data_IF_400896298403
#
_entry.id   IF_400896298403
#
_cell.length_a   1.000
_cell.length_b   1.000
_cell.length_c   1.000
_cell.angle_alpha   90.00
_cell.angle_beta   90.00
_cell.angle_gamma   90.00
#
_symmetry.space_group_name_H-M   'P 1'
#
loop_
_entity.id
_entity.type
_entity.pdbx_description
1 polymer ?
#
# COMPACT_ATOMS: atom_id res chain seq x y z
N UNK A 1 6.49 -3.17 3.08
CA UNK A 1 7.87 -3.61 3.35
C UNK A 1 8.73 -2.67 3.80
N UNK A 2 9.08 -2.65 5.26
CA UNK A 2 10.26 -1.61 5.09
C UNK A 2 11.35 -2.55 4.95
N UNK A 3 12.47 -2.58 4.00
CA UNK A 3 13.47 -2.88 3.37
C UNK A 3 14.60 -2.66 4.34
N UNK A 4 14.78 -1.13 4.71
CA UNK A 4 15.85 -0.43 5.74
C UNK A 4 15.61 0.39 6.17
N UNK A 5 15.95 0.85 7.12
CA UNK A 5 15.82 2.47 8.04
C UNK A 5 17.03 3.10 8.65
N UNK A 6 17.49 4.07 8.45
CA UNK A 6 18.86 4.71 9.28
C UNK A 6 18.22 6.07 9.66
N UNK A 7 18.86 6.67 10.82
CA UNK A 7 18.86 7.54 11.28
C UNK A 7 19.50 8.64 10.83
N UNK A 8 19.09 9.96 11.05
CA UNK A 8 19.61 11.14 10.52
C UNK A 8 20.31 11.85 11.77
N UNK A 9 21.11 13.08 11.71
CA UNK A 9 21.96 13.29 12.53
C UNK A 9 21.23 14.63 13.46
N UNK A 10 19.91 14.84 12.79
CA UNK A 10 18.59 15.65 13.62
C UNK A 10 17.53 14.89 13.92
N UNK A 11 17.66 13.88 14.19
CA UNK A 11 16.66 13.15 15.09
C UNK A 11 15.07 12.24 14.20
N UNK A 12 15.61 12.91 12.77
CA UNK A 12 14.81 12.18 11.96
C UNK A 12 15.32 10.89 11.20
N UNK A 13 14.26 10.16 10.85
CA UNK A 13 14.26 8.56 10.08
C UNK A 13 14.04 8.62 8.67
N UNK A 14 15.27 7.90 8.09
CA UNK A 14 14.49 7.86 6.46
C UNK A 14 14.95 5.83 6.45
N UNK A 15 13.64 5.55 5.75
CA UNK A 15 13.41 4.52 5.73
C UNK A 15 12.83 4.53 4.02
N UNK A 16 13.46 2.99 3.77
CA UNK A 16 13.58 3.00 2.28
C UNK A 16 12.12 1.60 2.03
N UNK A 17 11.47 1.44 1.18
CA UNK A 17 9.98 0.92 1.43
C UNK A 17 9.80 0.88 0.13
N UNK A 18 9.27 -0.74 -0.11
CA UNK A 18 8.45 -1.34 -1.02
C UNK A 18 7.03 -1.48 -0.04
N UNK A 19 6.32 -0.80 -1.16
CA UNK A 19 4.73 -0.84 -1.34
C UNK A 19 4.38 -1.16 -2.64
N UNK A 20 3.15 -2.18 -2.06
CA UNK A 20 2.37 -2.49 -3.27
C UNK A 20 0.70 -2.17 -3.36
N UNK A 21 0.19 -1.79 -4.75
CA UNK A 21 -1.07 -1.24 -4.48
C UNK A 21 -1.97 -2.29 -5.40
N UNK A 22 -2.82 -2.73 -4.70
CA UNK A 22 -3.85 -3.14 -5.17
C UNK A 22 -4.49 -2.52 -6.55
N UNK A 23 -4.79 -3.05 -7.64
CA UNK A 23 -5.43 -3.02 -9.05
C UNK A 23 -6.63 -2.21 -8.91
N UNK A 24 -7.14 -1.30 -9.41
CA UNK A 24 -8.59 -0.89 -9.26
C UNK A 24 -9.69 -2.06 -9.68
N UNK A 25 -9.35 -2.71 -10.75
CA UNK A 25 -9.78 -3.18 -11.54
C UNK A 25 -9.15 -5.12 -11.74
N UNK A 26 -10.21 -5.91 -11.97
CA UNK A 26 -8.95 -7.27 -12.64
C UNK A 26 -8.50 -7.02 -13.90
N UNK A 27 -8.78 -5.77 -14.61
CA UNK A 27 -8.56 -5.90 -16.06
C UNK A 27 -7.08 -5.17 -16.21
N UNK A 28 -6.25 -4.83 -15.06
CA UNK A 28 -5.09 -4.52 -14.92
C UNK A 28 -4.44 -4.92 -13.69
N UNK A 29 -2.81 -5.12 -14.18
CA UNK A 29 -1.60 -5.27 -13.18
C UNK A 29 -1.82 -4.48 -11.87
N UNK A 30 -1.83 -5.05 -10.85
CA UNK A 30 -1.30 -4.00 -9.87
C UNK A 30 0.10 -3.41 -9.64
N UNK A 31 0.27 -2.13 -8.53
CA UNK A 31 0.98 -1.22 -9.26
C UNK A 31 2.37 -1.64 -7.59
N UNK A 32 3.68 -1.53 -7.93
CA UNK A 32 4.18 -1.88 -6.97
C UNK A 32 5.03 -0.06 -7.18
N UNK A 33 5.88 0.05 -6.26
CA UNK A 33 6.50 1.33 -5.49
C UNK A 33 7.73 1.27 -4.52
N UNK A 34 8.60 1.61 -5.03
CA UNK A 34 9.58 1.79 -4.32
C UNK A 34 10.48 2.77 -3.74
N UNK A 35 10.05 3.47 -2.79
CA UNK A 35 9.92 4.79 -2.33
C UNK A 35 11.24 5.08 -0.94
N UNK A 36 11.65 6.35 -0.42
CA UNK A 36 12.31 6.87 0.04
C UNK A 36 11.64 7.28 1.27
N UNK A 37 11.09 7.13 2.58
CA UNK A 37 10.63 7.88 3.26
C UNK A 37 11.42 8.44 4.30
N UNK A 38 11.20 9.75 4.77
CA UNK A 38 11.74 10.66 5.50
C UNK A 38 10.62 11.31 6.88
N UNK A 39 10.98 10.47 8.28
CA UNK A 39 9.47 10.67 9.10
C UNK A 39 10.80 11.78 9.91
N UNK A 40 10.03 12.77 10.51
CA UNK A 40 11.01 13.65 11.38
C UNK A 40 10.09 14.17 12.28
N UNK A 41 10.26 14.47 14.03
CA UNK A 41 9.44 15.60 14.94
C UNK A 41 10.09 16.73 14.90
N UNK A 42 9.31 17.57 14.64
CA UNK A 42 9.38 19.04 14.20
C UNK A 42 9.86 20.08 15.91
N UNK A 43 9.97 21.08 16.13
CA UNK A 43 10.66 21.55 16.97
C UNK A 43 9.09 22.13 17.83
N UNK A 44 8.37 22.26 16.86
CA UNK A 44 6.64 22.88 17.60
C UNK A 44 5.90 21.56 18.00
N UNK A 45 6.32 20.19 17.96
CA UNK A 45 6.14 19.14 18.09
C UNK A 45 4.90 18.27 16.84
N UNK A 46 4.91 19.00 15.83
CA UNK A 46 4.45 18.58 14.15
C UNK A 46 5.63 17.54 14.23
N UNK A 47 4.60 16.80 13.21
CA UNK A 47 5.34 15.77 12.81
C UNK A 47 5.32 15.53 11.46
N UNK A 48 6.23 15.62 10.65
CA UNK A 48 6.34 15.60 9.21
C UNK A 48 6.84 13.99 8.55
N UNK A 49 6.01 13.67 7.50
CA UNK A 49 6.81 12.54 6.79
C UNK A 49 6.34 12.68 5.40
N UNK A 50 7.88 12.87 4.87
CA UNK A 50 8.19 13.12 3.40
C UNK A 50 8.55 11.22 2.18
N UNK A 51 7.46 11.62 1.46
CA UNK A 51 7.52 10.37 0.35
C UNK A 51 8.08 10.86 -0.93
N UNK A 52 8.72 10.19 -1.15
CA UNK A 52 9.15 9.92 -2.96
C UNK A 52 10.33 8.52 -3.52
N UNK A 53 9.07 8.02 -4.42
CA UNK A 53 10.18 6.69 -5.25
C UNK A 53 11.76 7.44 -5.54
N UNK A 54 12.48 6.22 -5.43
CA UNK A 54 13.79 6.69 -6.02
C UNK A 54 13.57 6.16 -7.10
N UNK A 55 14.14 7.38 -8.08
CA UNK A 55 14.23 7.36 -9.78
C UNK A 55 15.73 6.82 -9.56
N UNK A 56 15.81 6.02 -10.82
CA UNK A 56 17.21 5.60 -11.51
C UNK A 56 18.52 6.20 -11.72
N UNK A 57 18.19 7.91 -12.24
CA UNK A 57 18.28 8.63 -13.07
C UNK A 57 19.50 9.03 -12.11
N UNK A 58 19.76 9.03 -10.60
CA UNK A 58 21.09 9.50 -10.34
C UNK A 58 22.13 7.85 -10.28
N UNK A 59 21.91 7.10 -11.08
CA UNK A 59 22.87 5.90 -10.64
C UNK A 59 22.93 5.05 -9.23
N UNK A 60 21.99 4.89 -8.57
CA UNK A 60 21.96 4.21 -7.41
C UNK A 60 21.54 3.11 -8.03
N UNK A 61 21.06 1.99 -6.89
CA UNK A 61 20.73 0.76 -7.23
C UNK A 61 18.91 0.96 -7.07
N UNK A 62 18.81 0.75 -8.53
CA UNK A 62 17.19 0.51 -9.12
C UNK A 62 16.68 -0.92 -8.83
N UNK A 63 15.89 -1.25 -8.26
CA UNK A 63 15.10 -2.41 -7.77
C UNK A 63 14.47 -2.69 -8.92
N UNK A 64 14.62 -4.10 -8.86
CA UNK A 64 14.51 -4.88 -10.52
C UNK A 64 13.10 -5.10 -10.72
N UNK A 65 11.96 -5.14 -11.71
CA UNK A 65 10.61 -4.70 -12.15
C UNK A 65 10.32 -6.42 -11.60
N UNK A 66 9.25 -6.21 -10.72
CA UNK A 66 8.49 -7.65 -10.10
C UNK A 66 7.28 -8.22 -10.62
N UNK A 67 7.42 -9.03 -11.26
CA UNK A 67 6.56 -10.20 -12.29
C UNK A 67 4.93 -9.29 -11.11
N UNK A 68 3.73 -9.45 -12.87
CA UNK A 68 2.34 -8.91 -12.32
C UNK A 68 2.35 -7.54 -12.05
N UNK A 69 3.49 -6.91 -11.45
CA UNK A 69 3.63 -5.32 -11.08
C UNK A 69 4.26 -4.42 -12.00
N UNK A 70 3.37 -3.87 -12.40
CA UNK A 70 3.44 -2.33 -12.65
C UNK A 70 4.35 -1.26 -12.03
N UNK A 71 6.03 -0.86 -12.18
CA UNK A 71 6.25 -0.04 -11.05
C UNK A 71 5.42 1.47 -11.36
N UNK A 72 4.98 1.91 -10.65
CA UNK A 72 4.45 3.21 -10.26
C UNK A 72 5.58 4.05 -9.42
N UNK A 73 4.89 5.48 -9.90
CA UNK A 73 6.01 6.84 -9.21
C UNK A 73 5.33 7.47 -8.10
N UNK A 74 6.02 7.37 -6.72
CA UNK A 74 5.45 8.33 -5.70
C UNK A 74 6.34 9.62 -6.03
N UNK A 75 5.47 10.67 -6.55
CA UNK A 75 5.83 11.78 -6.94
C UNK A 75 6.26 12.71 -5.40
N UNK A 76 6.69 13.93 -5.16
CA UNK A 76 7.15 14.87 -3.68
C UNK A 76 5.66 14.31 -2.76
N UNK A 77 5.18 13.69 -2.00
CA UNK A 77 4.30 13.69 -1.19
C UNK A 77 4.77 13.59 0.21
N UNK A 78 3.39 12.90 1.29
CA UNK A 78 3.67 13.09 2.59
C UNK A 78 2.36 13.51 3.48
N UNK A 79 2.70 13.67 4.68
CA UNK A 79 2.01 14.53 5.69
C UNK A 79 2.77 15.60 6.23
N UNK A 80 1.91 16.46 6.83
CA UNK A 80 2.54 17.55 8.22
C UNK A 80 0.86 17.27 8.94
N UNK A 81 1.53 16.37 10.44
CA UNK A 81 0.83 16.05 11.69
C UNK A 81 0.96 17.65 12.31
N UNK A 82 -0.13 18.27 12.93
CA UNK A 82 0.02 19.59 13.69
C UNK A 82 -0.78 19.09 14.65
N UNK A 83 -0.29 19.02 16.08
CA UNK A 83 -0.93 18.77 17.48
C UNK A 83 -2.00 20.12 17.37
N UNK A 84 -3.17 20.28 17.94
CA UNK A 84 -4.10 21.25 18.36
C UNK A 84 -4.86 20.96 19.73
N UNK A 85 -4.83 22.57 20.31
CA UNK A 85 -5.32 22.44 21.59
C UNK A 85 -6.39 21.93 21.31
N UNK A 86 -6.99 21.14 22.93
CA UNK A 86 -7.98 20.23 22.25
C UNK A 86 -8.11 18.68 22.42
N UNK A 87 -6.56 18.32 22.32
CA UNK A 87 -6.41 16.85 21.80
C UNK A 87 -6.69 16.38 20.59
N UNK A 88 -6.91 17.35 19.64
CA UNK A 88 -6.62 16.88 18.17
C UNK A 88 -5.77 17.20 17.31
N UNK A 89 -5.81 17.43 16.35
CA UNK A 89 -4.48 17.26 15.24
C UNK A 89 -5.22 17.58 13.83
N UNK A 90 -4.76 18.40 13.26
CA UNK A 90 -4.76 18.79 11.96
C UNK A 90 -3.27 18.47 10.94
N UNK A 91 -4.14 17.24 9.75
CA UNK A 91 -3.75 16.71 9.08
C UNK A 91 -3.21 17.31 7.85
N UNK A 92 -2.48 17.77 7.14
CA UNK A 92 -1.71 18.64 6.04
C UNK A 92 -1.48 17.11 4.90
N UNK A 93 -2.06 16.80 3.63
CA UNK A 93 -1.70 15.44 3.06
C UNK A 93 -1.39 15.65 1.44
N UNK A 94 -0.04 15.24 1.24
CA UNK A 94 -0.23 15.72 -0.39
C UNK A 94 0.35 14.01 -0.70
N UNK A 95 -0.56 13.79 -1.65
CA UNK A 95 -0.59 12.58 -2.75
C UNK A 95 -0.35 13.06 -3.83
N UNK A 96 0.67 12.86 -4.53
CA UNK A 96 1.15 12.65 -6.03
C UNK A 96 1.71 11.56 -6.29
N UNK A 97 0.95 10.84 -7.17
CA UNK A 97 1.62 9.85 -7.81
C UNK A 97 1.40 9.65 -9.65
N UNK A 98 2.65 9.25 -9.91
CA UNK A 98 2.05 8.60 -11.36
C UNK A 98 1.50 7.07 -11.10
N UNK A 99 0.86 6.66 -11.52
CA UNK A 99 0.04 5.20 -11.53
C UNK A 99 0.19 4.22 -13.01
N UNK A 100 1.06 4.54 -13.72
CA UNK A 100 1.63 4.03 -15.47
C UNK A 100 0.12 4.25 -16.07
N UNK A 101 -0.63 5.25 -15.97
CA UNK A 101 -2.55 5.22 -16.42
C UNK A 101 -2.02 4.55 -18.11
N UNK A 102 -0.72 4.83 -18.83
CA UNK A 102 -1.07 4.29 -20.17
C UNK A 102 -0.93 2.71 -20.53
N UNK A 103 -0.03 2.27 -19.15
CA UNK A 103 0.07 0.65 -19.24
C UNK A 103 -1.39 0.20 -19.04
N UNK A 104 -2.50 0.89 -19.02
CA UNK A 104 -4.13 0.50 -18.62
C UNK A 104 -4.72 0.42 -20.36
N UNK A 105 -6.25 -0.78 -20.46
CA UNK A 105 -6.92 0.12 -21.22
C UNK A 105 -7.20 1.52 -21.83
N UNK A 106 -7.38 2.56 -22.51
CA UNK A 106 -7.84 3.79 -22.38
C UNK A 106 -9.15 3.79 -21.32
N UNK A 107 -10.73 2.92 -21.28
CA UNK A 107 -11.53 3.04 -20.75
C UNK A 107 -11.32 3.07 -19.54
N UNK A 108 -10.01 2.22 -18.81
CA UNK A 108 -9.65 2.26 -17.66
C UNK A 108 -8.73 3.62 -17.18
N UNK A 109 -8.12 4.22 -17.76
CA UNK A 109 -7.13 5.41 -17.39
C UNK A 109 -7.94 6.36 -16.31
N UNK A 110 -8.94 6.76 -16.19
CA UNK A 110 -9.47 7.64 -15.11
C UNK A 110 -9.41 7.13 -14.54
N UNK A 111 -9.45 6.06 -13.61
CA UNK A 111 -9.44 5.32 -12.62
C UNK A 111 -7.59 5.34 -12.13
N UNK A 112 -7.11 5.71 -13.00
CA UNK A 112 -5.66 5.77 -12.26
C UNK A 112 -4.61 7.63 -13.07
N UNK A 113 -5.60 8.36 -13.63
CA UNK A 113 -5.12 9.66 -13.58
C UNK A 113 -5.96 10.18 -12.58
N UNK A 114 -7.18 9.72 -11.78
CA UNK A 114 -8.17 10.86 -11.04
C UNK A 114 -7.41 11.25 -9.73
N UNK A 115 -7.10 11.76 -9.81
CA UNK A 115 -6.63 12.59 -7.90
C UNK A 115 -7.58 12.07 -6.85
N UNK A 116 -8.95 12.48 -7.59
CA UNK A 116 -10.46 12.13 -6.42
C UNK A 116 -10.65 10.69 -6.71
N UNK A 117 -10.76 9.99 -7.06
CA UNK A 117 -10.62 8.34 -7.40
C UNK A 117 -9.63 8.05 -6.31
N UNK A 118 -8.31 8.57 -6.79
CA UNK A 118 -7.37 8.10 -5.64
C UNK A 118 -7.21 8.42 -3.80
N UNK A 119 -7.42 9.61 -4.15
CA UNK A 119 -7.61 10.19 -2.30
C UNK A 119 -9.06 9.62 -2.24
N UNK A 120 -10.16 9.44 -2.62
CA UNK A 120 -11.42 8.55 -2.39
C UNK A 120 -11.20 6.95 -1.77
N UNK A 121 -10.02 6.52 -2.18
CA UNK A 121 -10.11 4.57 -2.10
C UNK A 121 -8.71 4.80 -1.15
N UNK A 122 -7.73 5.76 -1.58
CA UNK A 122 -6.43 5.46 -0.57
C UNK A 122 -6.99 6.22 0.46
N UNK A 123 -6.58 8.26 0.50
CA UNK A 123 -6.65 8.64 1.56
C UNK A 123 -7.99 8.97 2.95
N UNK A 124 -8.91 9.02 2.24
CA UNK A 124 -10.31 9.11 2.80
C UNK A 124 -11.19 7.64 3.61
N UNK A 125 -10.38 6.20 2.50
CA UNK A 125 -10.10 5.08 3.53
C UNK A 125 -9.15 5.55 4.33
N UNK A 126 -8.55 5.38 4.61
CA UNK A 126 -7.57 5.48 5.46
C UNK A 126 -7.89 6.50 6.81
N UNK A 127 -8.04 7.52 6.76
CA UNK A 127 -8.84 8.97 7.01
C UNK A 127 -9.74 8.21 7.98
N UNK A 128 -11.06 7.23 7.64
CA UNK A 128 -11.79 6.48 7.69
C UNK A 128 -11.45 5.78 9.10
N UNK A 129 -11.00 4.83 8.51
CA UNK A 129 -10.72 3.75 9.50
C UNK A 129 -9.51 4.01 10.52
N UNK A 130 -8.78 5.18 10.20
CA UNK A 130 -7.92 6.49 11.44
C UNK A 130 -9.31 6.51 12.84
N UNK A 131 -9.97 7.26 12.18
CA UNK A 131 -11.09 7.86 13.21
C UNK A 131 -11.80 6.94 13.97
N UNK A 132 -12.04 5.81 13.28
CA UNK A 132 -12.55 4.63 13.67
C UNK A 132 -11.64 4.24 15.04
N UNK A 133 -10.69 3.74 14.74
CA UNK A 133 -9.44 3.27 15.85
C UNK A 133 -9.59 4.33 17.43
N UNK A 134 -9.14 5.42 16.77
CA UNK A 134 -9.30 6.47 17.30
C UNK A 134 -10.67 7.14 18.47
N UNK A 135 -11.74 6.27 17.90
CA UNK A 135 -13.20 6.81 18.59
C UNK A 135 -12.97 5.57 19.56
N UNK A 136 -12.35 4.41 19.29
CA UNK A 136 -12.41 2.82 20.01
C UNK A 136 -11.55 2.80 21.68
N UNK A 137 -10.36 3.80 20.57
CA UNK A 137 -9.21 4.06 21.93
C UNK A 137 -9.65 4.90 22.90
N UNK A 138 -10.53 5.56 22.65
CA UNK A 138 -11.09 7.10 23.52
C UNK A 138 -12.63 6.70 24.56
N UNK A 139 -13.02 5.42 23.85
CA UNK A 139 -13.97 4.99 24.32
C UNK A 139 -13.91 3.70 25.71
N UNK A 140 -13.48 4.61 26.87
CA UNK A 140 -13.67 4.26 27.99
C UNK A 140 -14.86 5.17 29.09
N UNK A 141 -15.54 6.43 28.22
CA UNK A 141 -16.72 7.08 28.82
C UNK A 141 -17.50 6.78 27.69
N UNK A 142 -18.44 7.03 28.46
CA UNK A 142 -20.07 7.19 27.43
C UNK A 142 -20.68 6.27 27.06
N UNK A 143 -21.34 4.73 27.62
CA UNK A 143 -22.85 3.91 28.09
C UNK A 143 -22.83 3.62 26.39
N UNK A 144 -23.15 2.83 26.32
CA UNK A 144 -24.59 2.44 25.46
C UNK A 144 -25.13 2.09 24.33
N UNK A 145 -24.22 1.33 23.57
CA UNK A 145 -24.92 0.43 22.54
C UNK A 145 -23.82 -0.59 21.81
N UNK A 146 -24.08 -1.74 22.00
CA UNK A 146 -23.89 -3.01 21.66
C UNK A 146 -22.03 -3.19 21.42
N UNK A 147 -21.53 -4.22 22.03
CA UNK A 147 -20.34 -4.80 22.25
C UNK A 147 -20.54 -5.65 20.88
N UNK A 148 -19.84 -5.63 19.90
CA UNK A 148 -18.20 -5.80 19.80
C UNK A 148 -17.64 -5.41 18.83
N UNK A 149 -17.09 -4.35 18.44
CA UNK A 149 -16.23 -3.91 17.58
C UNK A 149 -14.83 -4.40 17.69
N UNK A 150 -14.06 -4.64 18.68
CA UNK A 150 -12.89 -4.56 18.42
C UNK A 150 -12.71 -6.06 18.68
N UNK A 151 -13.18 -7.21 18.80
CA UNK A 151 -13.25 -8.55 18.61
C UNK A 151 -13.56 -8.88 17.19
N UNK A 152 -14.59 -8.19 16.25
CA UNK A 152 -14.65 -8.41 15.12
C UNK A 152 -13.46 -7.42 14.46
N UNK A 153 -12.78 -6.66 14.44
CA UNK A 153 -11.72 -6.02 13.84
C UNK A 153 -10.86 -7.18 13.66
N UNK A 154 -10.26 -7.18 15.26
CA UNK A 154 -9.56 -8.02 15.07
C UNK A 154 -9.63 -9.69 14.25
N UNK A 155 -10.61 -10.08 14.52
CA UNK A 155 -11.43 -11.56 13.69
C UNK A 155 -11.31 -10.72 12.41
N UNK A 156 -11.57 -9.80 11.76
CA UNK A 156 -11.58 -9.47 10.66
C UNK A 156 -10.12 -8.90 9.64
N UNK A 157 -9.00 -8.46 11.09
CA UNK A 157 -7.41 -8.45 10.49
C UNK A 157 -7.23 -9.56 10.29
N UNK A 158 -7.15 -10.73 11.26
CA UNK A 158 -7.12 -12.39 11.47
C UNK A 158 -7.21 -12.67 10.12
N UNK A 159 -8.53 -12.75 9.28
CA UNK A 159 -9.14 -12.88 8.24
C UNK A 159 -8.82 -12.36 7.06
N UNK A 160 -8.52 -11.27 7.12
CA UNK A 160 -7.57 -10.62 6.17
C UNK A 160 -6.39 -10.92 6.02
N UNK A 161 -5.74 -11.24 7.57
CA UNK A 161 -4.37 -11.71 6.91
C UNK A 161 -4.11 -12.67 6.82
N UNK A 162 -4.91 -14.15 7.15
CA UNK A 162 -4.68 -15.11 6.94
C UNK A 162 -5.55 -15.15 5.35
N UNK A 163 -6.56 -14.96 4.82
CA UNK A 163 -6.67 -14.64 3.38
C UNK A 163 -5.16 -14.44 2.32
N UNK A 164 -5.19 -13.12 2.54
CA UNK A 164 -3.50 -12.90 2.26
C UNK A 164 -2.62 -13.47 2.55
N UNK A 165 -2.28 -14.00 3.21
CA UNK A 165 -1.24 -14.91 3.55
C UNK A 165 -1.82 -16.24 2.90
N UNK A 166 -2.64 -16.86 2.83
CA UNK A 166 -2.91 -18.26 2.19
C UNK A 166 -3.14 -17.73 0.70
N UNK A 167 -3.32 -16.71 0.33
CA UNK A 167 -3.37 -16.42 -1.58
C UNK A 167 -1.87 -16.26 -1.68
N UNK A 168 -1.24 -15.14 -0.71
CA UNK A 168 0.73 -14.99 -1.79
C UNK A 168 1.04 -16.12 -1.05
N UNK A 169 0.99 -16.91 -0.11
CA UNK A 169 1.45 -18.21 0.28
C UNK A 169 1.21 -19.13 -0.64
N UNK A 170 0.50 -19.42 -1.86
CA UNK A 170 0.43 -20.15 -3.17
C UNK A 170 2.05 -19.42 -3.69
N UNK A 171 2.81 -20.50 -2.74
CA UNK A 171 4.42 -20.24 -4.10
C UNK A 171 3.89 -21.19 -4.92
N UNK A 172 4.49 -20.93 -6.00
CA UNK A 172 3.94 -21.28 -7.65
C UNK A 172 4.88 -22.90 -7.27
N UNK A 173 3.55 -23.77 -6.41
CA UNK A 173 4.03 -24.79 -6.25
C UNK A 173 4.43 -25.89 -7.00
N UNK A 174 5.20 -26.34 -7.91
CA UNK A 174 5.58 -26.98 -8.92
C UNK A 174 4.16 -26.69 -10.46
N UNK A 175 3.63 -25.33 -10.22
CA UNK A 175 2.97 -25.53 -11.56
C UNK A 175 3.80 -25.29 -12.88
N UNK A 176 4.04 -25.75 -13.63
CA UNK A 176 4.33 -25.69 -14.95
C UNK A 176 3.52 -25.37 -15.67
N UNK A 177 4.10 -24.52 -17.29
CA UNK A 177 2.94 -24.23 -18.07
C UNK A 177 3.49 -25.38 -19.05
N UNK A 178 2.31 -25.73 -19.33
CA UNK A 178 2.35 -27.25 -20.50
C UNK A 178 2.39 -26.15 -21.89
N UNK A 179 3.46 -26.88 -22.57
CA UNK A 179 3.79 -25.52 -23.92
C UNK A 179 2.63 -25.81 -24.45
N UNK A 180 1.97 -24.21 -25.00
CA UNK A 180 1.61 -24.27 -26.23
C UNK A 180 1.87 -24.28 -27.38
N UNK A 181 1.73 -24.01 -28.40
CA UNK A 181 2.21 -23.66 -29.75
C UNK A 181 2.27 -22.30 -30.14
N UNK A 182 1.54 -21.15 -29.24
CA UNK A 182 1.62 -20.02 -28.79
C UNK A 182 -0.37 -19.59 -29.54
N UNK A 183 -0.78 -20.49 -29.73
CA UNK A 183 -2.05 -20.08 -31.46
C UNK A 183 -3.34 -20.10 -30.06
N UNK A 184 -3.11 -20.45 -28.84
CA UNK A 184 -4.21 -20.65 -28.00
C UNK A 184 -4.44 -19.80 -27.03
N UNK A 185 -5.64 -18.90 -26.78
CA UNK A 185 -6.27 -17.88 -25.88
C UNK A 185 -6.81 -18.41 -24.33
N UNK A 186 -6.47 -20.02 -24.05
CA UNK A 186 -6.28 -20.34 -23.38
C UNK A 186 -5.02 -21.34 -22.76
N UNK A 187 -4.80 -20.80 -21.10
CA UNK A 187 -3.03 -20.83 -20.97
C UNK A 187 -3.46 -22.03 -20.08
N UNK A 188 -3.14 -23.36 -19.79
CA UNK A 188 -2.88 -24.89 -18.97
C UNK A 188 -1.76 -24.23 -18.28
N UNK A 189 -1.92 -24.79 -16.91
CA UNK A 189 -0.76 -25.34 -16.10
C UNK A 189 -1.18 -26.38 -15.36
N UNK A 190 0.09 -26.78 -15.34
CA UNK A 190 0.08 -28.37 -14.78
C UNK A 190 1.10 -28.83 -13.41
N UNK A 191 0.55 -29.07 -12.32
CA UNK A 191 1.00 -29.49 -10.98
C UNK A 191 2.13 -30.70 -11.33
N UNK A 192 3.15 -30.56 -11.45
CA UNK A 192 3.70 -31.88 -11.50
C UNK A 192 4.39 -32.50 -9.68
N UNK A 193 4.41 -32.22 -9.00
CA UNK A 193 4.46 -32.46 -7.28
C UNK A 193 3.80 -33.76 -6.84
N UNK A 194 5.02 -34.72 -6.84
CA UNK A 194 4.73 -36.10 -6.17
C UNK A 194 3.71 -36.28 -5.26
N UNK A 195 4.08 -34.91 -4.29
CA UNK A 195 3.53 -35.31 -2.97
C UNK A 195 1.95 -34.72 -2.42
N UNK A 196 1.17 -34.96 -3.44
CA UNK A 196 0.05 -35.19 -3.66
C UNK A 196 -0.90 -36.30 -4.22
N UNK A 197 0.00 -36.70 -4.68
CA UNK A 197 -1.17 -38.29 -4.62
C UNK A 197 -1.30 -39.18 -3.79
#
# INVERSE_FOLDING_TARGET
DILTAFSTGNGGTVELLYMQMYAPTTLASARDFWTLRYTSVLEDGSLVVCERSLSGTQGGPSMPPVPHFVRAEMLPSGYLIRPCEGGGSIIHIVDHMDLEPWSVPEVLRPLYESSTVLAQKTTMAALRHLRQIAQEISCDVVLGWGRQPAALRTFSQRLSKGFNEAVNGFTDDGWSLMGSDGMDDVTVLINSSPSKL
#
